data_IF_012280647592
#
_entry.id   IF_012280647592
#
_cell.length_a   1.000
_cell.length_b   1.000
_cell.length_c   1.000
_cell.angle_alpha   90.00
_cell.angle_beta   90.00
_cell.angle_gamma   90.00
#
_symmetry.space_group_name_H-M   'P 1'
#
loop_
_entity.id
_entity.type
_entity.pdbx_description
1 polymer ?
#
# COMPACT_ATOMS: atom_id res chain seq x y z
N UNK A 1 -13.71 24.28 60.42
CA UNK A 1 -13.34 24.16 59.24
C UNK A 1 -14.50 22.80 58.64
N UNK A 2 -15.34 22.91 57.81
CA UNK A 2 -16.14 22.09 57.64
C UNK A 2 -16.00 21.04 56.48
N UNK A 3 -14.89 19.49 57.00
CA UNK A 3 -14.34 18.67 56.15
C UNK A 3 -15.00 18.02 55.60
N UNK A 4 -16.61 18.22 55.87
CA UNK A 4 -17.67 17.33 55.17
C UNK A 4 -17.39 17.99 53.87
N UNK A 5 -17.44 19.36 53.16
CA UNK A 5 -17.56 19.95 51.92
C UNK A 5 -16.59 19.58 50.85
N UNK A 6 -14.90 19.42 51.60
CA UNK A 6 -13.87 19.06 50.84
C UNK A 6 -14.27 17.47 50.52
N UNK A 7 -14.78 16.68 51.56
CA UNK A 7 -14.99 15.34 51.03
C UNK A 7 -16.40 15.43 49.30
N UNK A 8 -17.19 15.78 49.68
CA UNK A 8 -17.76 16.35 48.31
C UNK A 8 -17.59 16.85 47.55
N UNK A 9 -16.57 17.61 47.10
CA UNK A 9 -15.77 18.13 45.99
C UNK A 9 -14.59 17.37 45.50
N UNK A 10 -14.16 16.13 46.40
CA UNK A 10 -12.98 15.01 45.78
C UNK A 10 -14.29 13.57 45.16
N UNK A 11 -15.70 13.56 45.59
CA UNK A 11 -16.26 13.02 45.04
C UNK A 11 -16.61 13.19 44.12
N UNK A 12 -16.68 14.59 43.81
CA UNK A 12 -17.61 15.37 42.69
C UNK A 12 -16.41 15.27 41.40
N UNK A 13 -14.98 14.99 41.57
CA UNK A 13 -13.78 14.85 40.34
C UNK A 13 -13.28 13.50 40.20
N UNK A 14 -13.94 12.78 40.59
CA UNK A 14 -13.71 11.06 40.22
C UNK A 14 -14.89 10.54 39.40
N UNK A 15 -15.73 11.62 38.80
CA UNK A 15 -16.98 11.17 37.96
C UNK A 15 -16.59 11.69 36.46
N UNK A 16 -15.70 12.10 36.01
CA UNK A 16 -14.98 13.12 34.76
C UNK A 16 -14.37 11.78 34.04
N UNK A 17 -14.41 10.35 34.48
CA UNK A 17 -13.95 9.61 33.32
C UNK A 17 -13.98 8.69 32.50
N UNK A 18 -14.91 9.14 31.69
CA UNK A 18 -15.49 8.33 30.83
C UNK A 18 -15.14 9.26 29.64
N UNK A 19 -14.10 9.47 29.61
CA UNK A 19 -13.40 9.40 27.80
C UNK A 19 -13.24 8.56 26.96
N UNK A 20 -14.01 7.53 26.50
CA UNK A 20 -14.20 7.01 25.79
C UNK A 20 -12.67 6.42 24.64
N UNK A 21 -12.22 5.38 24.44
CA UNK A 21 -11.08 5.56 23.78
C UNK A 21 -11.60 5.28 22.48
N UNK A 22 -11.14 6.36 21.56
CA UNK A 22 -11.10 6.57 19.89
C UNK A 22 -11.21 5.94 18.65
N UNK A 23 -12.20 5.25 18.15
CA UNK A 23 -12.75 3.77 17.38
C UNK A 23 -11.21 4.27 16.74
N UNK A 24 -10.24 2.56 16.15
CA UNK A 24 -9.75 2.67 15.10
C UNK A 24 -9.99 2.02 13.51
N UNK A 25 -9.74 3.00 13.07
CA UNK A 25 -10.06 2.14 11.68
C UNK A 25 -9.27 1.95 10.96
N UNK A 26 -9.87 0.36 10.30
CA UNK A 26 -8.84 -0.58 9.54
C UNK A 26 -9.18 -0.65 8.38
N UNK A 27 -8.09 -0.15 7.44
CA UNK A 27 -8.34 0.18 5.74
C UNK A 27 -7.62 -1.11 5.15
N UNK A 28 -8.50 -1.31 3.85
CA UNK A 28 -7.96 -2.22 2.78
C UNK A 28 -7.44 -1.21 1.66
N UNK A 29 -6.68 -1.62 0.92
CA UNK A 29 -6.58 -1.50 -0.16
C UNK A 29 -7.40 -1.88 -1.46
N UNK A 30 -8.21 -1.46 -2.44
CA UNK A 30 -9.02 -1.85 -3.78
C UNK A 30 -8.74 -1.14 -4.75
N UNK A 31 -7.71 -0.83 -5.24
CA UNK A 31 -7.11 -0.68 -6.98
C UNK A 31 -8.67 -1.41 -7.74
N UNK A 32 -8.79 -0.06 -8.82
CA UNK A 32 -9.90 -0.60 -9.58
C UNK A 32 -9.25 -1.37 -10.69
N UNK A 33 -10.10 -2.30 -11.15
CA UNK A 33 -9.36 -2.76 -12.47
C UNK A 33 -8.91 -1.77 -13.44
N UNK A 34 -7.66 -2.55 -14.22
CA UNK A 34 -7.95 -1.86 -15.92
C UNK A 34 -9.06 -2.29 -16.93
N UNK A 35 -8.75 -1.78 -18.17
CA UNK A 35 -8.80 -2.47 -19.12
C UNK A 35 -8.53 -3.70 -19.25
N UNK A 36 -9.72 -4.76 -19.60
CA UNK A 36 -9.42 -6.78 -19.73
C UNK A 36 -8.82 -6.18 -21.04
N UNK A 37 -7.84 -7.40 -21.32
CA UNK A 37 -7.24 -7.73 -22.35
C UNK A 37 -7.83 -8.89 -22.96
N UNK A 38 -8.47 -8.55 -24.33
CA UNK A 38 -9.49 -10.16 -25.35
C UNK A 38 -8.26 -11.09 -25.73
N UNK A 39 -6.69 -10.78 -25.95
CA UNK A 39 -5.59 -11.52 -26.40
C UNK A 39 -4.25 -11.61 -25.36
N UNK A 40 -4.76 -12.60 -24.67
CA UNK A 40 -3.69 -12.65 -23.13
C UNK A 40 -2.00 -13.07 -24.10
N UNK A 41 -1.00 -12.64 -23.49
CA UNK A 41 -0.05 -12.93 -24.69
C UNK A 41 0.42 -14.37 -23.71
N UNK A 42 1.05 -15.75 -24.47
CA UNK A 42 1.18 -16.76 -23.65
C UNK A 42 2.02 -16.82 -22.52
N UNK A 43 2.75 -15.96 -22.13
CA UNK A 43 3.53 -15.53 -21.03
C UNK A 43 2.91 -15.74 -19.37
N UNK A 44 3.98 -16.37 -18.86
CA UNK A 44 3.32 -16.92 -17.28
C UNK A 44 4.33 -15.79 -16.62
N UNK A 45 3.52 -15.41 -15.76
CA UNK A 45 4.22 -14.63 -14.69
C UNK A 45 4.26 -14.73 -13.49
N UNK A 46 5.20 -14.53 -12.71
CA UNK A 46 5.58 -15.49 -11.46
C UNK A 46 5.77 -13.66 -10.57
N UNK A 47 5.44 -13.63 -9.04
CA UNK A 47 5.24 -12.82 -8.67
C UNK A 47 6.18 -13.09 -7.36
N UNK A 48 7.39 -12.75 -6.86
CA UNK A 48 7.44 -12.93 -5.59
C UNK A 48 7.09 -11.88 -4.62
N UNK A 49 7.17 -12.22 -3.31
CA UNK A 49 6.66 -11.34 -2.30
C UNK A 49 7.73 -10.02 -2.01
N UNK A 50 6.79 -8.70 -2.22
CA UNK A 50 7.58 -7.66 -2.19
C UNK A 50 8.37 -7.00 -1.03
N UNK A 51 9.12 -6.63 -0.48
CA UNK A 51 9.88 -6.28 0.42
C UNK A 51 9.61 -4.46 0.63
N UNK A 52 9.33 -4.23 2.16
CA UNK A 52 9.05 -3.24 2.05
C UNK A 52 10.13 -2.64 3.25
N UNK A 53 10.74 -1.15 2.75
CA UNK A 53 11.18 -0.68 4.08
C UNK A 53 10.58 -0.65 5.28
N UNK A 54 11.66 -1.08 6.26
CA UNK A 54 11.15 -1.06 7.77
C UNK A 54 10.45 -0.22 8.40
N UNK A 55 10.33 0.86 7.98
CA UNK A 55 9.43 2.10 8.58
C UNK A 55 7.93 2.21 8.18
N UNK A 56 7.55 1.82 7.03
CA UNK A 56 6.33 1.09 6.54
C UNK A 56 5.82 -0.20 6.82
N UNK A 57 6.42 -1.07 7.41
CA UNK A 57 5.90 -2.10 8.10
C UNK A 57 5.00 -2.40 9.31
N UNK A 58 5.10 -1.44 9.81
CA UNK A 58 3.83 -1.23 10.65
C UNK A 58 2.48 -0.82 9.92
N UNK A 59 1.39 -1.43 10.67
CA UNK A 59 -0.28 -1.04 9.72
C UNK A 59 0.05 0.30 9.92
N UNK A 60 0.24 1.34 10.91
CA UNK A 60 -0.26 2.31 11.26
C UNK A 60 0.10 2.97 9.98
N UNK A 61 -0.97 3.99 8.89
CA UNK A 61 -1.07 4.61 8.12
C UNK A 61 -0.27 6.18 8.01
N UNK A 62 1.17 5.81 7.25
CA UNK A 62 2.53 6.66 7.52
C UNK A 62 1.68 8.21 6.87
N UNK A 63 2.39 9.37 7.58
CA UNK A 63 2.32 10.70 7.21
C UNK A 63 3.74 11.50 7.02
N UNK A 64 3.82 12.29 5.61
CA UNK A 64 5.45 12.64 5.23
C UNK A 64 5.24 14.00 5.02
N UNK A 65 5.55 14.58 5.34
CA UNK A 65 5.44 16.16 5.49
C UNK A 65 6.47 17.27 4.48
N UNK A 66 7.73 16.00 4.97
CA UNK A 66 8.52 16.66 4.23
C UNK A 66 9.81 15.32 4.02
N UNK A 67 10.88 15.44 3.62
CA UNK A 67 11.87 14.20 3.25
C UNK A 67 12.69 13.69 4.93
N UNK A 68 12.59 14.67 5.66
CA UNK A 68 13.08 14.69 6.89
C UNK A 68 12.23 13.90 7.88
N UNK A 69 10.97 14.14 8.17
CA UNK A 69 10.08 14.10 9.28
C UNK A 69 8.16 13.18 8.49
N UNK A 70 8.40 11.80 9.60
CA UNK A 70 7.43 10.77 9.13
C UNK A 70 6.90 10.91 10.39
N UNK A 71 5.27 10.80 10.31
CA UNK A 71 4.35 10.53 11.83
C UNK A 71 3.64 9.43 11.33
N UNK A 72 2.61 9.00 11.99
CA UNK A 72 1.77 7.54 11.99
C UNK A 72 0.28 8.47 12.71
N UNK A 73 -0.72 7.71 11.61
CA UNK A 73 -1.81 7.72 12.09
C UNK A 73 -1.91 7.07 13.73
N UNK A 74 -2.75 7.63 14.73
CA UNK A 74 -3.08 6.46 16.08
C UNK A 74 -4.14 6.05 15.52
N UNK A 75 -5.16 6.36 15.39
CA UNK A 75 -6.35 5.51 14.84
C UNK A 75 -6.68 4.83 13.28
N UNK A 76 -5.73 5.81 12.69
CA UNK A 76 -6.18 4.54 10.92
C UNK A 76 -5.10 4.10 10.79
N UNK A 77 -5.09 2.77 10.49
CA UNK A 77 -4.48 1.51 10.33
C UNK A 77 -4.98 0.95 9.08
N UNK A 78 -3.83 -0.15 8.31
CA UNK A 78 -3.47 -0.54 7.18
C UNK A 78 -4.49 -2.04 8.03
N UNK A 79 -5.07 -2.89 7.67
CA UNK A 79 -5.72 -3.71 7.99
C UNK A 79 -4.84 -5.43 8.35
N UNK A 80 -3.62 -4.72 7.69
CA UNK A 80 -2.68 -6.55 7.87
C UNK A 80 -1.38 -5.16 7.44
N UNK A 81 0.01 -5.87 6.94
CA UNK A 81 0.89 -5.66 6.75
C UNK A 81 0.78 -4.50 5.13
N UNK A 82 1.34 -3.55 4.85
CA UNK A 82 1.55 -3.15 3.54
C UNK A 82 1.48 -4.13 2.32
N UNK A 83 3.29 -4.10 2.98
CA UNK A 83 3.76 -5.13 1.70
C UNK A 83 2.68 -5.92 1.27
N UNK A 84 2.14 -6.96 2.04
CA UNK A 84 1.52 -7.81 1.71
C UNK A 84 0.19 -7.32 0.90
N UNK A 85 -0.47 -6.39 0.92
CA UNK A 85 -1.11 -5.42 0.72
C UNK A 85 -1.48 -5.50 -0.45
N UNK A 86 0.07 -4.64 -0.95
CA UNK A 86 0.71 -4.11 -2.39
C UNK A 86 0.71 -5.18 -3.21
N UNK A 87 1.78 -6.84 -2.60
CA UNK A 87 1.88 -7.45 -3.72
C UNK A 87 0.39 -8.00 -3.64
N UNK A 88 -0.44 -8.71 -3.38
CA UNK A 88 -2.10 -9.11 -3.48
C UNK A 88 -2.55 -7.94 -4.58
N UNK A 89 -2.70 -7.27 -4.08
CA UNK A 89 -3.54 -5.63 -5.22
C UNK A 89 -2.74 -6.12 -6.25
N UNK A 90 -1.38 -5.98 -6.45
CA UNK A 90 -0.56 -5.94 -7.92
C UNK A 90 -0.81 -7.20 -8.54
N UNK A 91 -1.16 -8.40 -7.68
CA UNK A 91 -1.29 -9.54 -8.33
C UNK A 91 -2.58 -10.16 -9.06
N UNK A 92 -3.44 -9.26 -7.83
CA UNK A 92 -4.98 -9.37 -8.41
C UNK A 92 -4.92 -8.18 -9.61
N UNK A 93 -4.65 -7.58 -9.44
CA UNK A 93 -4.65 -6.82 -10.85
C UNK A 93 -4.04 -7.12 -11.95
N UNK A 94 -3.35 -7.59 -12.36
CA UNK A 94 -2.22 -8.62 -13.00
C UNK A 94 -3.32 -9.86 -13.91
N UNK A 95 -3.73 -10.34 -12.72
CA UNK A 95 -4.70 -11.77 -12.90
C UNK A 95 -6.00 -11.13 -13.59
N UNK A 96 -6.48 -9.80 -13.31
CA UNK A 96 -8.06 -9.35 -13.72
C UNK A 96 -7.83 -8.90 -15.06
N UNK A 97 -6.33 -8.03 -15.59
CA UNK A 97 -6.05 -7.27 -16.56
C UNK A 97 -6.19 -8.82 -17.52
N UNK A 98 -5.88 -9.71 -17.77
CA UNK A 98 -6.27 -10.73 -18.67
C UNK A 98 -5.03 -10.61 -19.70
N UNK A 99 -3.56 -9.67 -19.69
CA UNK A 99 -2.75 -9.33 -20.19
C UNK A 99 -1.98 -10.69 -20.29
N UNK A 100 -2.06 -11.83 -19.50
CA UNK A 100 -0.47 -12.84 -19.30
C UNK A 100 -1.77 -14.22 -19.18
N UNK A 101 -1.20 -15.01 -20.04
CA UNK A 101 -1.46 -16.62 -19.56
C UNK A 101 -1.76 -17.01 -18.01
N UNK A 102 -1.03 -16.34 -17.30
CA UNK A 102 -1.19 -17.10 -15.95
C UNK A 102 -0.44 -15.88 -15.06
N UNK A 103 -0.90 -16.16 -14.09
CA UNK A 103 -0.06 -14.65 -13.12
C UNK A 103 -0.19 -15.52 -11.74
N UNK A 104 1.24 -15.72 -11.14
CA UNK A 104 1.40 -16.72 -10.12
C UNK A 104 1.95 -16.06 -8.90
N UNK A 105 1.45 -16.53 -7.33
CA UNK A 105 2.18 -15.71 -6.35
C UNK A 105 2.74 -16.54 -6.18
N UNK A 106 4.35 -16.27 -6.43
CA UNK A 106 5.50 -17.39 -5.89
C UNK A 106 6.20 -17.38 -4.15
N UNK A 107 6.37 -18.57 -3.71
CA UNK A 107 7.32 -19.56 -4.39
C UNK A 107 5.52 -20.62 -4.66
N UNK A 108 5.37 -21.16 -6.30
CA UNK A 108 4.50 -21.93 -6.64
C UNK A 108 5.02 -23.33 -7.08
N UNK A 109 3.62 -24.43 -7.14
CA UNK A 109 4.42 -25.40 -7.92
C UNK A 109 4.39 -25.38 -9.35
N UNK A 110 3.74 -24.30 -9.73
CA UNK A 110 3.60 -24.11 -11.30
C UNK A 110 5.14 -23.30 -11.49
N UNK A 111 5.65 -23.66 -12.86
CA UNK A 111 6.67 -23.04 -13.20
C UNK A 111 6.42 -21.39 -14.13
N UNK A 112 6.61 -20.02 -13.89
CA UNK A 112 6.85 -19.09 -14.66
C UNK A 112 7.81 -18.73 -15.22
N UNK A 113 7.65 -17.89 -16.45
CA UNK A 113 8.19 -17.85 -17.77
C UNK A 113 9.46 -16.40 -17.24
N UNK A 114 8.83 -15.90 -16.48
CA UNK A 114 9.45 -14.41 -16.07
C UNK A 114 9.09 -14.44 -14.86
N UNK A 115 9.68 -14.13 -13.56
CA UNK A 115 9.34 -13.47 -12.23
C UNK A 115 9.33 -12.07 -12.04
N UNK A 116 8.57 -11.28 -11.06
CA UNK A 116 9.40 -10.03 -10.33
C UNK A 116 9.58 -10.30 -9.28
N UNK A 117 10.47 -9.40 -8.91
CA UNK A 117 11.12 -8.44 -7.48
C UNK A 117 10.97 -7.41 -7.37
N UNK A 118 10.42 -6.94 -6.12
CA UNK A 118 10.14 -5.25 -5.98
C UNK A 118 10.64 -4.96 -4.64
N UNK A 119 10.98 -3.83 -4.22
CA UNK A 119 11.43 -3.29 -2.74
C UNK A 119 10.53 -1.88 -2.80
N UNK A 120 9.17 -2.08 -2.28
CA UNK A 120 8.90 -0.44 -1.72
C UNK A 120 9.45 0.08 -1.07
N UNK A 121 10.04 1.34 -1.16
CA UNK A 121 10.61 2.46 -0.75
C UNK A 121 9.51 3.45 0.11
N UNK A 122 8.67 3.83 -0.30
CA UNK A 122 7.09 4.97 0.06
C UNK A 122 6.13 3.92 -0.03
N UNK A 123 5.07 4.31 1.15
CA UNK A 123 3.88 4.39 1.17
C UNK A 123 3.43 4.79 2.00
N UNK A 124 2.58 6.57 1.62
CA UNK A 124 2.66 7.20 2.68
C UNK A 124 1.56 8.72 1.82
N UNK A 125 0.81 8.86 3.04
CA UNK A 125 0.39 10.09 2.84
C UNK A 125 1.43 11.31 2.25
N UNK A 126 1.56 11.79 1.06
CA UNK A 126 2.86 13.03 1.17
C UNK A 126 2.03 13.99 0.93
N UNK A 127 2.13 15.19 1.50
CA UNK A 127 1.69 16.51 2.33
C UNK A 127 2.75 17.26 1.10
N UNK A 128 2.33 18.31 0.34
CA UNK A 128 2.85 19.56 -0.30
C UNK A 128 1.95 20.72 0.03
N UNK A 129 2.12 21.34 0.94
CA UNK A 129 1.79 22.35 1.20
C UNK A 129 0.04 22.00 1.97
N UNK A 130 -1.08 22.79 1.37
CA UNK A 130 -2.53 22.01 1.54
C UNK A 130 -2.92 20.66 1.00
N UNK A 131 -2.16 20.03 -0.01
CA UNK A 131 -2.32 19.51 -0.99
C UNK A 131 -1.71 17.88 0.01
N UNK A 132 -3.17 16.85 0.02
CA UNK A 132 -2.66 15.59 -0.12
C UNK A 132 -2.33 14.92 -0.56
N UNK A 133 -1.68 13.87 -0.89
CA UNK A 133 -1.07 12.63 -2.04
C UNK A 133 -0.89 11.40 -0.94
N UNK A 134 -1.79 10.37 -1.92
CA UNK A 134 -0.79 9.09 -1.49
C UNK A 134 0.22 9.06 -2.60
N UNK A 135 1.55 8.07 -2.09
CA UNK A 135 2.67 8.24 -2.64
C UNK A 135 2.89 6.73 -2.47
N UNK A 136 3.17 5.95 -3.56
CA UNK A 136 3.95 4.90 -3.86
C UNK A 136 5.13 5.19 -4.55
N UNK A 137 6.22 4.53 -3.98
CA UNK A 137 7.71 4.47 -4.52
C UNK A 137 8.53 2.62 -4.39
N UNK A 138 8.30 2.23 -5.79
CA UNK A 138 9.03 0.94 -5.15
C UNK A 138 10.20 0.88 -6.34
N UNK A 139 11.08 0.01 -6.24
CA UNK A 139 12.13 -0.41 -6.94
C UNK A 139 11.27 -2.37 -7.54
N UNK A 140 11.94 -2.50 -8.81
CA UNK A 140 11.45 -3.67 -9.61
C UNK A 140 12.32 -4.13 -10.52
N UNK A 141 12.47 -5.39 -10.44
CA UNK A 141 13.54 -5.74 -11.34
C UNK A 141 12.26 -7.18 -11.75
N UNK A 142 12.92 -7.18 -13.38
CA UNK A 142 11.94 -8.61 -14.36
C UNK A 142 13.26 -9.66 -14.33
N UNK A 143 12.73 -10.79 -14.33
CA UNK A 143 14.02 -11.52 -14.90
C UNK A 143 13.45 -12.92 -15.61
N UNK A 144 14.38 -13.89 -16.52
CA UNK A 144 13.81 -14.58 -16.83
C UNK A 144 13.58 -16.11 -16.72
N UNK A 145 13.03 -16.89 -16.15
CA UNK A 145 13.05 -18.47 -14.62
C UNK A 145 14.30 -18.63 -15.24
N UNK A 146 14.23 -18.96 -16.80
CA UNK A 146 15.20 -20.39 -17.46
C UNK A 146 16.75 -20.09 -17.50
N UNK A 147 16.79 -19.04 -17.11
CA UNK A 147 18.71 -18.73 -16.82
C UNK A 147 18.76 -17.39 -15.85
N UNK A 148 17.48 -16.90 -15.14
CA UNK A 148 17.79 -15.83 -14.10
C UNK A 148 18.65 -14.53 -15.09
N UNK A 149 18.22 -14.35 -16.35
CA UNK A 149 18.51 -13.01 -17.44
C UNK A 149 17.88 -12.08 -15.87
N UNK A 150 18.48 -10.94 -15.93
CA UNK A 150 17.81 -9.17 -15.62
C UNK A 150 17.40 -9.01 -17.21
N UNK A 151 16.06 -8.85 -17.70
CA UNK A 151 15.36 -8.48 -18.74
C UNK A 151 15.14 -7.17 -18.24
N UNK A 152 14.61 -6.45 -17.10
CA UNK A 152 14.45 -4.83 -17.02
C UNK A 152 14.16 -4.74 -15.84
N UNK A 153 15.04 -3.44 -15.11
CA UNK A 153 15.55 -3.15 -13.70
C UNK A 153 14.65 -1.74 -13.70
N UNK A 154 14.01 -1.22 -13.07
CA UNK A 154 13.72 0.41 -12.63
C UNK A 154 12.80 0.35 -11.59
N UNK A 155 12.83 2.22 -11.43
CA UNK A 155 11.82 1.97 -10.29
C UNK A 155 10.60 2.77 -10.71
N UNK A 156 9.13 2.49 -9.80
CA UNK A 156 7.78 2.88 -10.16
C UNK A 156 7.60 3.86 -9.07
N UNK A 157 7.41 5.16 -9.84
CA UNK A 157 6.45 6.01 -8.23
C UNK A 157 5.60 6.55 -8.58
N UNK A 158 4.20 6.47 -7.96
CA UNK A 158 2.33 7.22 -7.98
C UNK A 158 2.67 8.10 -7.06
N UNK A 159 1.88 9.55 -7.34
CA UNK A 159 1.89 10.36 -6.49
C UNK A 159 0.10 10.62 -6.62
N UNK A 160 -0.80 10.13 -6.12
CA UNK A 160 -2.02 10.34 -6.44
C UNK A 160 -3.19 11.68 -5.57
N UNK A 161 -3.09 13.32 -5.63
CA UNK A 161 -3.79 13.88 -5.08
C UNK A 161 -5.14 13.16 -4.29
N UNK A 162 -5.44 13.26 -3.32
CA UNK A 162 -6.33 13.11 -2.22
C UNK A 162 -7.76 14.10 -2.29
N UNK A 163 -9.03 13.53 -2.75
CA UNK A 163 -9.94 14.71 -2.95
C UNK A 163 -10.21 15.34 -2.05
N UNK A 164 -10.11 14.88 -0.78
CA UNK A 164 -10.69 15.41 0.60
C UNK A 164 -9.26 15.50 1.94
N UNK A 165 -8.99 16.60 2.91
CA UNK A 165 -8.21 16.48 3.75
C UNK A 165 -8.69 15.48 4.82
N UNK A 166 -8.69 14.03 4.27
CA UNK A 166 -9.39 13.13 5.82
C UNK A 166 -8.10 11.90 4.79
N UNK A 167 -8.16 10.85 5.82
CA UNK A 167 -7.42 9.76 5.85
C UNK A 167 -7.94 8.57 5.01
N UNK A 168 -9.37 8.55 4.99
CA UNK A 168 -10.33 7.72 4.07
C UNK A 168 -9.88 8.42 2.33
N UNK A 169 -9.74 9.40 2.27
CA UNK A 169 -9.60 9.76 0.82
C UNK A 169 -8.05 9.62 0.61
N UNK A 170 -7.25 9.48 1.53
CA UNK A 170 -5.86 9.20 1.19
C UNK A 170 -5.64 8.00 1.00
N UNK A 171 -6.48 7.31 1.84
CA UNK A 171 -6.27 5.79 0.96
C UNK A 171 -6.75 5.39 -0.03
N UNK A 172 -7.99 5.95 -0.57
CA UNK A 172 -8.29 6.00 -1.79
C UNK A 172 -7.67 6.18 -2.95
N UNK A 173 -6.34 7.49 -2.57
CA UNK A 173 -5.76 7.85 -3.38
C UNK A 173 -4.36 7.10 -3.52
N UNK A 174 -3.95 6.03 -2.11
CA UNK A 174 -2.97 5.49 -2.20
C UNK A 174 -3.56 3.71 -2.99
N UNK A 175 -4.70 3.32 -3.05
CA UNK A 175 -5.34 2.50 -3.84
C UNK A 175 -5.05 2.65 -5.46
N UNK A 176 -5.55 3.97 -5.93
CA UNK A 176 -5.27 4.44 -7.12
C UNK A 176 -3.66 4.25 -7.58
N UNK A 177 -2.81 5.02 -6.61
CA UNK A 177 -1.79 4.43 -6.70
C UNK A 177 -0.81 2.98 -7.03
N UNK A 178 -1.35 2.67 -6.06
CA UNK A 178 -1.18 0.91 -6.65
C UNK A 178 -1.65 0.07 -7.77
N UNK A 179 -2.95 0.84 -8.02
CA UNK A 179 -3.24 0.33 -9.55
C UNK A 179 -2.29 1.22 -10.97
N UNK A 180 -2.11 2.39 -10.41
CA UNK A 180 -0.91 3.10 -11.74
C UNK A 180 0.04 2.44 -11.70
N UNK A 181 0.19 1.78 -10.42
CA UNK A 181 1.76 0.66 -10.70
C UNK A 181 1.66 -0.48 -10.92
N UNK A 182 0.76 -1.07 -10.93
CA UNK A 182 0.51 -2.18 -11.03
C UNK A 182 0.22 -2.12 -13.01
N UNK A 183 -0.67 -1.13 -13.27
CA UNK A 183 -0.77 -1.14 -14.92
C UNK A 183 0.81 -0.32 -15.80
N UNK A 184 1.72 0.37 -14.78
CA UNK A 184 2.72 0.40 -15.59
C UNK A 184 3.47 -0.73 -15.35
N UNK A 185 3.80 -1.54 -14.36
CA UNK A 185 4.48 -2.80 -14.20
C UNK A 185 3.92 -3.88 -15.31
N UNK A 186 2.60 -4.18 -15.71
CA UNK A 186 2.14 -4.84 -16.45
C UNK A 186 2.81 -4.25 -18.15
N UNK A 187 2.67 -3.28 -18.35
CA UNK A 187 3.50 -2.57 -19.66
C UNK A 187 4.83 -3.02 -19.74
N UNK A 188 5.61 -2.89 -18.57
CA UNK A 188 7.31 -2.97 -18.69
C UNK A 188 7.53 -4.37 -18.62
N UNK A 189 6.84 -5.39 -18.08
CA UNK A 189 6.61 -6.87 -18.35
C UNK A 189 6.19 -7.03 -20.19
N UNK A 190 5.26 -6.63 -20.55
CA UNK A 190 4.80 -6.71 -22.06
C UNK A 190 6.17 -6.24 -22.62
N UNK A 191 7.60 -5.38 -22.29
CA UNK A 191 7.83 -4.57 -23.12
C UNK A 191 8.98 -5.53 -22.98
N UNK A 192 9.34 -6.91 -22.46
CA UNK A 192 10.52 -7.61 -22.12
C UNK A 192 10.43 -8.46 -23.00
N UNK A 193 9.82 -8.97 -24.17
CA UNK A 193 9.94 -9.88 -25.21
C UNK A 193 9.26 -9.66 -26.40
#
# INVERSE_FOLDING_TARGET
MNNKKWFWLFAILLIIDCAGTPQTNLYLLHPKNGSVSKTPSPVKVGIYPFKIDPVFTNPAIAIQYSEYEIQFYHYHRWATNPATMINGAIGDYLKASNRFSAVLQLPATQTSDIFVRGTIHKFVEWREGDRWFGLLKMDVSIFRTKDGQLLWRGSISKKVPAEKRNPLFVVKALSKATQEAAEELAGKILGTY
#
